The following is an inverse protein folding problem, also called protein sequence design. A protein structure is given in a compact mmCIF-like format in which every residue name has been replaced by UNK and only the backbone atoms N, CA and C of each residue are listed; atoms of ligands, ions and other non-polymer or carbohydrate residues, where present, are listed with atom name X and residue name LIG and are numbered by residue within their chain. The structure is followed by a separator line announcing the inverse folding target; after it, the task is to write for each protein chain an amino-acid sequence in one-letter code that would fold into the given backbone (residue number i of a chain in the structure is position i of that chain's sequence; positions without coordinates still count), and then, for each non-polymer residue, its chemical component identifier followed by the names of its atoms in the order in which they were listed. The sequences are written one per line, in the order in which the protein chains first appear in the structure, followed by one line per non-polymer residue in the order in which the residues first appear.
data_IF_594697446857
#
_entry.id   IF_594697446857
#
_cell.length_a   1.000
_cell.length_b   1.000
_cell.length_c   1.000
_cell.angle_alpha   90.00
_cell.angle_beta   90.00
_cell.angle_gamma   90.00
#
_symmetry.space_group_name_H-M   'P 1'
#
loop_
_entity.id
_entity.type
_entity.pdbx_description
1 polymer ?
#
# COMPACT_ATOMS: atom_id res chain seq x y z
N UNK A 1 -22.20 -5.81 -43.99
CA UNK A 1 -22.50 -5.73 -42.89
C UNK A 1 -23.60 -4.52 -43.34
N UNK A 2 -24.74 -4.41 -42.29
CA UNK A 2 -25.85 -3.64 -42.30
C UNK A 2 -25.50 -2.32 -41.70
N UNK A 3 -25.70 -1.24 -41.37
CA UNK A 3 -25.59 -0.23 -40.47
C UNK A 3 -25.93 -0.70 -39.33
N UNK A 4 -27.34 -1.35 -39.31
CA UNK A 4 -28.03 -1.56 -37.91
C UNK A 4 -27.03 -2.93 -37.27
N UNK A 5 -26.81 -3.95 -38.29
CA UNK A 5 -25.70 -4.97 -37.62
C UNK A 5 -24.34 -4.44 -36.72
N UNK A 6 -23.78 -3.23 -37.22
CA UNK A 6 -22.39 -2.46 -36.67
C UNK A 6 -23.27 -2.23 -35.99
N UNK A 7 -23.83 -0.52 -35.65
CA UNK A 7 -24.34 -0.60 -33.71
C UNK A 7 -24.79 -1.26 -33.08
N UNK A 8 -25.17 -3.08 -33.38
CA UNK A 8 -25.69 -3.52 -32.09
C UNK A 8 -24.27 -4.39 -31.49
N UNK A 9 -22.87 -4.68 -32.68
CA UNK A 9 -22.00 -4.94 -32.50
C UNK A 9 -20.97 -3.78 -31.98
N UNK A 10 -21.05 -3.18 -31.91
CA UNK A 10 -20.16 -1.49 -31.56
C UNK A 10 -21.02 -1.35 -29.88
N UNK A 11 -22.24 -1.65 -29.62
CA UNK A 11 -23.13 -1.44 -28.20
C UNK A 11 -22.30 -2.86 -27.42
N UNK A 12 -22.31 -4.20 -28.14
CA UNK A 12 -21.87 -5.03 -27.21
C UNK A 12 -20.39 -5.27 -26.73
N UNK A 13 -19.68 -4.57 -27.40
CA UNK A 13 -18.28 -4.36 -27.64
C UNK A 13 -17.78 -3.19 -26.49
N UNK A 14 -18.61 -1.93 -26.69
CA UNK A 14 -18.06 -1.14 -25.76
C UNK A 14 -18.82 -1.69 -24.48
N UNK A 15 -19.83 -2.57 -23.85
CA UNK A 15 -20.22 -2.90 -22.72
C UNK A 15 -19.26 -3.67 -22.54
N UNK A 16 -18.83 -5.09 -22.95
CA UNK A 16 -17.81 -5.86 -22.77
C UNK A 16 -16.07 -4.72 -22.03
N UNK A 17 -15.78 -3.64 -22.86
CA UNK A 17 -14.65 -3.07 -22.36
C UNK A 17 -14.78 -2.32 -20.93
N UNK A 18 -16.58 -1.68 -21.26
CA UNK A 18 -16.29 -1.04 -19.58
C UNK A 18 -16.51 -2.00 -18.36
N UNK A 19 -16.91 -2.89 -18.91
CA UNK A 19 -17.28 -4.52 -17.54
C UNK A 19 -15.96 -4.65 -17.21
N UNK A 20 -14.76 -4.90 -18.21
CA UNK A 20 -13.16 -5.29 -17.99
C UNK A 20 -12.55 -4.27 -17.58
N UNK A 21 -12.73 -2.99 -17.71
CA UNK A 21 -12.48 -1.54 -17.07
C UNK A 21 -13.21 -1.91 -15.39
N UNK A 22 -14.11 -1.87 -15.40
CA UNK A 22 -14.55 -1.91 -13.73
C UNK A 22 -14.18 -3.22 -13.42
N UNK A 23 -13.82 -4.22 -13.48
CA UNK A 23 -13.13 -5.30 -12.91
C UNK A 23 -11.56 -4.85 -12.86
N UNK A 24 -11.12 -4.57 -13.84
CA UNK A 24 -9.33 -3.96 -13.75
C UNK A 24 -9.58 -3.35 -12.49
N UNK A 25 -9.69 -2.10 -12.51
CA UNK A 25 -10.25 -0.80 -11.86
C UNK A 25 -10.27 -1.21 -9.56
N UNK A 26 -11.46 -2.18 -9.86
CA UNK A 26 -11.42 -2.77 -8.17
C UNK A 26 -10.27 -3.82 -8.04
N UNK A 27 -9.57 -4.77 -8.97
CA UNK A 27 -8.64 -5.38 -8.69
C UNK A 27 -7.28 -4.50 -8.45
N UNK A 28 -7.00 -3.18 -9.00
CA UNK A 28 -6.23 -2.51 -8.92
C UNK A 28 -6.37 -1.64 -7.04
N UNK A 29 -7.28 -1.44 -7.32
CA UNK A 29 -8.00 -0.70 -6.06
C UNK A 29 -7.78 -1.71 -4.85
N UNK A 30 -8.02 -2.76 -4.73
CA UNK A 30 -7.99 -3.95 -3.87
C UNK A 30 -6.26 -3.82 -3.62
N UNK A 31 -5.46 -4.54 -4.83
CA UNK A 31 -4.11 -4.53 -4.30
C UNK A 31 -3.45 -3.67 -4.03
N UNK A 32 -3.73 -2.31 -3.76
CA UNK A 32 -3.42 -1.34 -3.63
C UNK A 32 -3.94 -0.68 -1.88
N UNK A 33 -4.97 -1.30 -1.40
CA UNK A 33 -5.55 -1.07 -0.17
C UNK A 33 -6.18 0.32 -0.10
N UNK A 34 -6.65 0.91 -1.35
CA UNK A 34 -7.13 2.51 -1.48
C UNK A 34 -8.15 1.66 -0.70
N UNK A 35 -9.13 0.98 -0.79
CA UNK A 35 -10.61 0.97 -0.33
C UNK A 35 -10.86 -0.17 0.64
N UNK A 36 -11.61 -0.47 1.48
CA UNK A 36 -11.71 -1.52 2.29
C UNK A 36 -13.26 -2.25 1.46
N UNK A 37 -12.59 -3.73 1.96
CA UNK A 37 -13.41 -4.83 1.15
C UNK A 37 -14.60 -4.28 0.63
N UNK A 38 -15.54 -4.16 2.14
CA UNK A 38 -16.86 -3.77 1.74
C UNK A 38 -17.38 -2.57 1.14
N UNK A 39 -16.35 -1.31 1.08
CA UNK A 39 -16.76 0.03 0.16
C UNK A 39 -16.58 -0.19 -1.12
N UNK A 40 -15.48 -1.42 -1.56
CA UNK A 40 -15.10 -2.16 -3.03
C UNK A 40 -16.21 -2.77 -3.42
N UNK A 41 -16.65 -3.52 -2.69
CA UNK A 41 -18.45 -4.45 -3.43
C UNK A 41 -19.39 -3.50 -3.32
N UNK A 42 -19.17 -2.51 -2.38
CA UNK A 42 -20.75 -1.69 -3.00
C UNK A 42 -20.44 -0.73 -4.54
N UNK A 43 -19.16 -0.12 -4.30
CA UNK A 43 -18.90 0.22 -5.76
C UNK A 43 -18.66 -0.44 -6.88
N UNK A 44 -18.25 -1.17 -6.70
CA UNK A 44 -18.31 -2.49 -8.12
C UNK A 44 -19.86 -2.73 -8.65
N UNK A 45 -20.62 -3.13 -7.21
CA UNK A 45 -22.37 -3.13 -7.47
C UNK A 45 -22.80 -2.00 -8.24
N UNK A 46 -22.41 -0.44 -7.82
CA UNK A 46 -23.21 0.62 -8.21
C UNK A 46 -22.81 0.90 -9.75
N UNK A 47 -21.42 0.34 -9.92
CA UNK A 47 -20.75 0.68 -11.52
C UNK A 47 -21.08 -0.28 -12.72
N UNK A 48 -21.43 -1.89 -11.95
CA UNK A 48 -21.91 -2.53 -12.50
C UNK A 48 -23.93 -1.94 -12.77
N UNK A 49 -24.65 -1.81 -11.82
CA UNK A 49 -26.07 -0.84 -12.41
C UNK A 49 -25.94 -0.08 -13.03
N UNK A 50 -24.88 0.61 -13.05
CA UNK A 50 -25.09 1.91 -13.81
C UNK A 50 -24.68 1.63 -15.57
N UNK A 51 -23.83 0.38 -15.73
CA UNK A 51 -22.99 0.28 -16.85
C UNK A 51 -24.12 -0.74 -17.42
N UNK A 52 -25.39 -1.41 -16.92
CA UNK A 52 -26.29 -2.17 -17.14
C UNK A 52 -27.22 -1.08 -17.49
N UNK A 53 -27.75 0.08 -17.01
CA UNK A 53 -28.63 1.00 -17.69
C UNK A 53 -28.35 1.36 -18.46
N UNK A 54 -26.69 2.31 -18.65
CA UNK A 54 -26.59 2.99 -20.06
C UNK A 54 -26.50 2.16 -21.17
N UNK A 55 -26.01 0.29 -21.11
CA UNK A 55 -26.29 -0.67 -22.12
C UNK A 55 -27.78 -0.48 -22.30
N UNK A 56 -28.75 -0.40 -21.74
CA UNK A 56 -30.33 -0.47 -22.16
C UNK A 56 -30.54 0.95 -22.66
N UNK A 57 -30.11 1.93 -22.26
CA UNK A 57 -30.58 3.17 -22.78
C UNK A 57 -29.31 3.24 -24.06
N UNK A 58 -28.54 2.43 -24.70
CA UNK A 58 -28.31 2.43 -25.99
C UNK A 58 -28.89 1.72 -26.85
N UNK A 59 -29.73 0.98 -26.43
CA UNK A 59 -31.19 0.16 -27.20
C UNK A 59 -31.65 1.24 -28.27
N UNK A 60 -31.65 0.83 -29.41
CA UNK A 60 -32.74 2.13 -30.43
C UNK A 60 -34.16 1.41 -30.24
N UNK A 61 -34.95 2.55 -30.25
CA UNK A 61 -35.93 2.45 -29.81
C UNK A 61 -36.89 2.01 -31.28
N UNK A 62 -37.59 0.96 -31.40
CA UNK A 62 -38.42 1.04 -32.86
C UNK A 62 -39.49 2.06 -33.17
N UNK A 63 -39.41 3.05 -34.11
CA UNK A 63 -40.19 3.83 -34.29
C UNK A 63 -40.81 3.65 -35.82
N UNK A 64 -42.47 3.45 -35.60
CA UNK A 64 -43.34 3.03 -36.81
C UNK A 64 -42.27 4.51 -38.08
N UNK A 65 -42.33 4.30 -39.40
CA UNK A 65 -41.82 4.99 -40.05
C UNK A 65 -42.89 4.44 -41.64
N UNK A 66 -43.72 5.02 -41.68
CA UNK A 66 -44.78 4.38 -42.92
C UNK A 66 -45.05 3.05 -43.14
N UNK A 67 -45.65 3.02 -42.08
CA UNK A 67 -46.04 1.29 -41.67
C UNK A 67 -45.13 0.57 -41.28
N UNK A 68 -43.92 0.58 -41.50
CA UNK A 68 -42.99 -0.51 -40.54
C UNK A 68 -42.21 0.12 -39.53
N UNK A 69 -41.87 -0.84 -38.69
CA UNK A 69 -41.34 -1.04 -37.63
C UNK A 69 -39.81 -0.71 -38.07
N UNK A 70 -39.18 0.62 -37.91
CA UNK A 70 -37.38 0.60 -37.96
C UNK A 70 -36.60 1.00 -36.81
N UNK A 71 -35.59 0.28 -36.75
CA UNK A 71 -35.09 0.64 -35.27
C UNK A 71 -34.26 2.25 -35.67
N UNK A 72 -34.31 2.78 -35.11
CA UNK A 72 -33.74 4.43 -35.41
C UNK A 72 -33.22 5.11 -33.91
N UNK A 73 -32.13 5.42 -33.90
CA UNK A 73 -31.55 6.11 -32.94
C UNK A 73 -32.30 7.26 -32.46
N UNK A 74 -32.58 7.37 -30.93
CA UNK A 74 -32.40 8.55 -30.58
C UNK A 74 -31.71 9.57 -30.09
N UNK A 75 -31.86 10.54 -29.66
CA UNK A 75 -31.11 11.43 -28.74
C UNK A 75 -29.92 11.06 -27.72
N UNK A 76 -31.04 10.24 -27.02
CA UNK A 76 -30.61 9.83 -25.47
C UNK A 76 -29.62 8.63 -25.69
N UNK A 77 -29.71 7.58 -26.90
CA UNK A 77 -28.70 6.79 -27.60
C UNK A 77 -27.42 7.24 -27.45
N UNK A 78 -27.41 8.07 -28.04
CA UNK A 78 -25.57 9.15 -27.99
C UNK A 78 -25.37 9.39 -26.70
N UNK A 79 -26.39 10.17 -26.00
CA UNK A 79 -26.09 10.51 -25.11
C UNK A 79 -25.54 9.32 -23.93
N UNK A 80 -26.00 8.87 -24.35
CA UNK A 80 -25.98 7.14 -23.21
C UNK A 80 -24.48 6.86 -23.41
N UNK A 81 -24.03 6.48 -25.16
CA UNK A 81 -22.89 6.10 -25.61
C UNK A 81 -21.51 6.48 -24.91
N UNK A 82 -21.82 8.39 -25.04
CA UNK A 82 -20.46 9.49 -24.72
C UNK A 82 -20.38 9.01 -22.93
N UNK A 83 -21.46 8.96 -22.59
CA UNK A 83 -21.71 9.09 -20.99
C UNK A 83 -20.95 7.54 -20.72
N UNK A 84 -21.36 6.77 -21.22
CA UNK A 84 -20.51 5.45 -20.90
C UNK A 84 -18.76 5.60 -21.55
N UNK A 85 -18.16 6.25 -22.78
CA UNK A 85 -17.08 6.23 -22.61
C UNK A 85 -16.13 7.33 -21.70
N UNK A 86 -16.70 8.04 -21.51
CA UNK A 86 -16.40 9.29 -20.69
C UNK A 86 -16.07 8.48 -18.88
N UNK A 87 -17.25 6.98 -18.29
CA UNK A 87 -16.89 6.40 -17.45
C UNK A 87 -15.52 5.40 -17.62
N UNK A 88 -15.53 5.25 -19.43
CA UNK A 88 -14.25 3.80 -19.47
C UNK A 88 -12.94 5.41 -19.16
N UNK A 89 -12.73 6.28 -19.68
CA UNK A 89 -11.47 7.18 -19.70
C UNK A 89 -11.34 7.48 -18.41
N UNK A 90 -12.58 7.88 -17.41
CA UNK A 90 -12.42 7.85 -15.93
C UNK A 90 -11.93 6.61 -15.46
N UNK A 91 -12.26 5.24 -15.55
CA UNK A 91 -11.75 4.36 -15.03
C UNK A 91 -10.37 4.03 -15.57
N UNK A 92 -9.70 4.69 -16.37
CA UNK A 92 -8.25 4.30 -16.72
C UNK A 92 -7.72 5.43 -16.22
N UNK A 93 -8.34 6.61 -16.05
CA UNK A 93 -7.69 7.55 -15.50
C UNK A 93 -7.12 7.29 -13.70
N UNK A 94 -8.12 6.34 -13.57
CA UNK A 94 -8.17 6.40 -11.85
C UNK A 94 -7.44 5.18 -11.65
N UNK A 95 -7.44 4.24 -12.67
CA UNK A 95 -6.28 3.32 -12.31
C UNK A 95 -4.56 3.68 -12.61
N UNK A 96 -4.81 4.01 -13.65
CA UNK A 96 -3.33 4.78 -13.33
C UNK A 96 -3.03 5.54 -12.62
N UNK A 97 -3.86 6.75 -11.81
CA UNK A 97 -3.17 7.07 -10.76
C UNK A 97 -2.89 6.44 -9.72
N UNK A 98 -3.71 5.27 -9.54
CA UNK A 98 -3.74 4.22 -8.40
C UNK A 98 -2.50 3.76 -8.75
N UNK A 99 -1.97 3.48 -9.77
CA UNK A 99 -0.55 2.99 -10.00
C UNK A 99 0.36 3.70 -10.00
N UNK A 100 0.67 5.12 -10.13
CA UNK A 100 1.11 6.16 -9.44
C UNK A 100 1.47 6.29 -8.52
N UNK A 101 0.54 6.33 -7.30
CA UNK A 101 0.27 6.49 -6.16
C UNK A 101 1.09 5.63 -5.46
N UNK A 102 1.28 4.27 -5.87
CA UNK A 102 2.03 3.57 -5.46
C UNK A 102 3.57 3.41 -5.44
N UNK A 103 3.93 4.28 -6.98
CA UNK A 103 5.56 4.63 -7.51
C UNK A 103 5.60 5.62 -6.72
N UNK A 104 4.61 6.84 -6.55
CA UNK A 104 5.07 7.49 -6.43
C UNK A 104 4.61 7.97 -4.61
N UNK A 105 3.93 7.45 -4.26
CA UNK A 105 4.24 7.35 -2.67
C UNK A 105 4.87 6.10 -2.18
N UNK A 106 5.50 5.06 -3.34
CA UNK A 106 6.46 4.42 -3.15
C UNK A 106 7.73 4.70 -2.69
N UNK A 107 8.12 5.93 -3.54
CA UNK A 107 9.45 6.81 -3.39
C UNK A 107 9.37 8.05 -2.51
N UNK A 108 7.98 8.52 -2.77
CA UNK A 108 7.54 9.70 -2.08
C UNK A 108 7.09 8.80 -0.17
N UNK A 109 6.27 7.78 -0.11
CA UNK A 109 6.91 7.16 1.44
C UNK A 109 8.23 6.69 1.75
N UNK A 110 8.98 6.43 0.83
CA UNK A 110 10.81 6.16 0.95
C UNK A 110 11.11 8.43 1.26
N UNK A 111 10.39 9.10 0.78
CA UNK A 111 10.61 10.42 1.31
C UNK A 111 10.22 11.55 2.63
N UNK A 112 8.61 10.31 2.71
CA UNK A 112 7.76 10.72 3.42
C UNK A 112 6.89 9.88 4.47
N UNK A 113 8.03 8.57 5.18
CA UNK A 113 8.02 8.32 5.76
C UNK A 113 8.14 9.02 6.74
N UNK A 114 7.38 8.95 8.28
CA UNK A 114 7.78 9.06 9.73
C UNK A 114 9.17 8.72 9.67
N UNK A 115 10.07 9.58 9.04
CA UNK A 115 11.43 9.66 9.74
C UNK A 115 11.45 8.50 11.02
N UNK A 116 11.63 7.50 11.13
CA UNK A 116 11.66 6.51 12.05
C UNK A 116 12.93 6.62 12.63
N UNK A 117 12.98 6.77 13.74
CA UNK A 117 14.48 7.15 14.41
C UNK A 117 14.11 5.84 15.47
N UNK A 118 15.79 5.10 14.32
CA UNK A 118 16.02 3.51 14.70
C UNK A 118 17.34 4.37 16.16
N UNK A 119 17.61 3.86 16.89
CA UNK A 119 18.36 3.80 17.66
C UNK A 119 19.52 2.36 18.18
N UNK A 120 20.33 2.32 18.07
CA UNK A 120 21.48 1.28 18.64
C UNK A 120 21.96 2.11 20.04
N UNK A 121 21.57 1.22 21.11
CA UNK A 121 21.70 1.29 22.38
C UNK A 121 22.77 0.46 22.90
N UNK A 122 23.08 0.91 23.72
CA UNK A 122 23.87 -0.23 24.65
C UNK A 122 23.96 0.14 26.16
N UNK A 123 24.60 -0.91 27.34
CA UNK A 123 23.88 -0.20 28.46
C UNK A 123 25.26 1.10 28.90
N UNK A 124 24.63 1.87 29.67
CA UNK A 124 25.59 2.84 30.06
C UNK A 124 26.43 2.49 30.38
N UNK A 125 27.00 1.70 31.28
CA UNK A 125 28.22 0.85 32.08
C UNK A 125 29.31 0.17 31.15
N UNK A 126 28.83 -0.18 29.70
CA UNK A 126 29.35 -0.74 28.64
C UNK A 126 30.38 0.61 28.11
N UNK A 127 31.47 0.11 27.86
CA UNK A 127 32.63 1.06 27.41
C UNK A 127 32.43 1.55 26.10
N UNK A 128 31.95 0.57 25.18
CA UNK A 128 31.58 1.48 23.87
C UNK A 128 30.83 2.56 23.95
N UNK A 129 31.41 3.86 22.74
CA UNK A 129 31.23 4.56 22.64
C UNK A 129 31.26 5.17 20.92
N UNK A 130 31.68 4.12 20.44
CA UNK A 130 31.52 4.44 18.83
C UNK A 130 30.64 3.18 18.33
N UNK A 131 30.01 2.91 16.89
CA UNK A 131 30.06 1.88 16.33
C UNK A 131 30.53 1.04 16.03
N UNK A 132 31.86 1.09 15.24
CA UNK A 132 33.16 0.91 15.25
C UNK A 132 33.75 -0.58 16.59
N UNK A 133 33.45 0.31 17.89
CA UNK A 133 33.42 -0.54 19.40
C UNK A 133 32.10 -2.06 18.96
N UNK A 134 31.40 -1.75 18.33
CA UNK A 134 30.51 -3.26 18.79
C UNK A 134 31.18 -3.94 17.96
N UNK A 135 31.97 -4.33 17.04
CA UNK A 135 32.67 -4.94 16.40
C UNK A 135 32.37 -6.57 17.27
N UNK A 136 31.92 -7.66 16.43
CA UNK A 136 31.51 -8.57 16.77
C UNK A 136 30.72 -9.38 18.32
N UNK A 137 30.13 -7.82 18.65
CA UNK A 137 28.78 -7.67 19.58
C UNK A 137 27.43 -8.33 19.15
N UNK A 138 26.65 -9.12 20.21
CA UNK A 138 25.64 -9.53 19.79
C UNK A 138 24.72 -8.61 19.71
N UNK A 139 23.93 -8.22 18.82
CA UNK A 139 22.75 -7.80 18.68
C UNK A 139 21.49 -8.06 18.50
N UNK A 140 20.45 -7.26 19.24
CA UNK A 140 18.77 -7.98 19.83
C UNK A 140 17.99 -6.96 19.15
N UNK A 141 16.90 -7.13 18.22
CA UNK A 141 15.76 -5.98 18.67
C UNK A 141 14.25 -7.26 18.96
N UNK A 142 13.07 -6.93 18.60
CA UNK A 142 11.76 -7.00 19.26
C UNK A 142 11.56 -7.33 17.68
N UNK A 143 10.83 -8.60 17.28
CA UNK A 143 9.87 -8.67 15.91
C UNK A 143 8.87 -7.75 15.62
N UNK A 144 8.00 -7.19 16.09
CA UNK A 144 7.06 -6.12 15.60
C UNK A 144 7.65 -5.23 14.76
N UNK A 145 8.81 -5.01 14.79
CA UNK A 145 9.60 -3.81 14.03
C UNK A 145 10.34 -4.43 12.60
N UNK A 146 10.23 -6.02 12.52
CA UNK A 146 10.98 -6.63 11.76
C UNK A 146 11.30 -5.96 10.31
N UNK A 147 10.34 -5.67 9.67
CA UNK A 147 10.12 -4.91 8.08
C UNK A 147 11.32 -4.09 7.79
N UNK A 148 11.09 -2.95 8.89
CA UNK A 148 12.39 -1.59 8.75
C UNK A 148 13.83 -1.84 9.77
N UNK A 149 13.50 -2.88 10.20
CA UNK A 149 14.92 -3.33 10.61
C UNK A 149 15.97 -4.01 10.27
N UNK A 150 15.64 -4.52 9.28
CA UNK A 150 16.28 -5.41 8.61
C UNK A 150 17.20 -4.14 7.86
N UNK A 151 16.50 -2.88 7.35
CA UNK A 151 17.69 -2.29 6.52
C UNK A 151 18.38 -1.15 7.83
N UNK A 152 17.87 -1.04 9.15
CA UNK A 152 19.12 -0.48 10.06
C UNK A 152 20.16 -1.79 10.22
N UNK A 153 20.09 -2.64 10.18
CA UNK A 153 20.91 -4.27 10.32
C UNK A 153 22.23 -4.08 9.02
N UNK A 154 21.42 -4.23 7.98
CA UNK A 154 22.20 -3.94 7.12
C UNK A 154 23.14 -2.64 6.78
N UNK A 155 22.28 -1.57 7.39
CA UNK A 155 23.24 -0.61 7.16
C UNK A 155 24.62 -0.69 7.92
N UNK A 156 24.03 -0.93 9.77
CA UNK A 156 24.73 -1.13 10.50
C UNK A 156 25.98 -1.84 10.20
N UNK A 157 25.87 -3.10 9.30
CA UNK A 157 26.57 -4.65 8.56
C UNK A 157 27.52 -3.90 7.68
N UNK A 158 27.02 -3.62 7.01
CA UNK A 158 28.10 -2.34 5.97
C UNK A 158 28.82 -1.57 6.53
N UNK A 159 28.58 -0.77 7.34
CA UNK A 159 29.85 0.16 8.50
C UNK A 159 30.47 -0.42 9.10
N UNK A 160 30.16 -1.79 9.90
CA UNK A 160 31.27 -2.86 10.51
C UNK A 160 31.91 -3.73 9.25
N UNK A 161 31.47 -3.63 8.55
CA UNK A 161 32.00 -4.57 7.15
C UNK A 161 32.13 -6.15 7.67
N UNK A 162 30.97 -6.22 8.51
CA UNK A 162 30.67 -7.35 9.21
C UNK A 162 29.22 -8.14 8.56
N UNK A 163 28.68 -9.13 8.86
CA UNK A 163 27.69 -9.86 8.54
C UNK A 163 27.13 -10.12 10.26
N UNK A 164 25.95 -9.06 10.63
CA UNK A 164 25.29 -9.43 11.50
C UNK A 164 24.05 -10.13 11.67
N UNK A 165 23.73 -11.33 12.45
CA UNK A 165 23.03 -12.12 12.46
C UNK A 165 21.68 -11.55 13.66
N UNK A 166 20.77 -10.76 13.94
CA UNK A 166 20.14 -10.15 15.70
C UNK A 166 19.40 -11.36 15.45
N UNK A 167 19.62 -11.36 16.96
CA UNK A 167 18.48 -11.91 18.04
C UNK A 167 17.01 -11.26 18.27
N UNK A 168 16.15 -11.49 17.28
CA UNK A 168 14.98 -11.54 17.78
C UNK A 168 13.98 -12.09 18.92
N UNK A 169 13.49 -11.03 19.71
CA UNK A 169 12.38 -11.09 20.55
C UNK A 169 10.95 -10.91 20.38
N UNK A 170 10.15 -11.62 21.26
CA UNK A 170 8.55 -11.75 20.74
C UNK A 170 7.83 -9.81 21.65
N UNK A 171 8.86 -9.86 22.70
CA UNK A 171 7.86 -8.46 23.93
C UNK A 171 9.38 -7.97 24.36
N UNK A 172 8.97 -6.53 24.50
CA UNK A 172 9.62 -5.87 24.88
C UNK A 172 10.15 -6.05 26.40
N UNK A 173 10.02 -6.87 26.98
CA UNK A 173 10.36 -7.39 28.49
C UNK A 173 11.63 -8.54 28.20
N UNK A 174 11.41 -9.23 27.41
CA UNK A 174 12.56 -10.40 27.19
C UNK A 174 13.74 -9.84 26.39
N UNK A 175 12.98 -8.50 25.54
CA UNK A 175 14.51 -8.20 25.24
C UNK A 175 14.90 -7.05 26.14
N UNK A 176 14.28 -6.98 27.33
CA UNK A 176 15.29 -5.87 28.18
C UNK A 176 16.05 -6.81 28.99
N UNK A 177 15.71 -7.84 29.30
CA UNK A 177 16.15 -9.43 30.31
C UNK A 177 17.77 -9.84 29.40
N UNK A 178 17.47 -9.85 27.93
CA UNK A 178 18.53 -9.99 27.05
C UNK A 178 19.74 -9.27 27.63
N UNK A 179 19.23 -7.62 26.92
CA UNK A 179 20.13 -6.58 27.14
C UNK A 179 21.06 -6.69 28.86
N UNK A 180 20.10 -6.51 30.04
CA UNK A 180 20.74 -6.50 31.20
C UNK A 180 20.85 -8.06 31.77
N UNK A 181 20.85 -9.40 31.15
CA UNK A 181 21.68 -10.40 31.24
C UNK A 181 23.20 -10.58 30.27
N UNK A 182 23.66 -10.09 29.73
CA UNK A 182 24.04 -9.88 28.62
C UNK A 182 24.52 -10.81 27.65
N UNK A 183 22.99 -11.18 27.75
CA UNK A 183 22.54 -12.15 26.20
C UNK A 183 22.86 -11.43 25.00
N UNK A 184 22.18 -10.09 24.66
CA UNK A 184 22.81 -9.20 24.02
C UNK A 184 24.11 -7.93 24.53
N UNK A 185 24.47 -7.42 23.97
CA UNK A 185 25.16 -6.64 24.21
C UNK A 185 24.85 -4.72 23.24
N UNK A 186 24.03 -5.28 22.64
CA UNK A 186 23.74 -3.72 21.38
C UNK A 186 21.49 -4.13 21.60
N UNK A 187 21.20 -3.49 21.76
CA UNK A 187 19.60 -3.29 21.59
C UNK A 187 19.53 -2.14 20.13
N UNK A 188 18.95 -2.85 19.11
CA UNK A 188 18.01 -2.01 18.00
C UNK A 188 16.66 -1.69 18.36
N UNK A 189 16.43 -0.28 18.64
CA UNK A 189 14.68 -0.17 19.02
C UNK A 189 14.28 0.87 18.01
N UNK A 190 12.86 1.03 18.10
CA UNK A 190 12.16 2.17 16.96
C UNK A 190 12.55 3.21 18.62
N UNK A 191 12.44 4.38 18.20
CA UNK A 191 12.47 5.38 19.68
C UNK A 191 10.97 5.76 19.81
N UNK A 192 9.76 5.37 18.83
CA UNK A 192 8.40 5.32 19.14
C UNK A 192 8.09 4.48 20.05
N UNK A 193 9.13 3.28 20.78
CA UNK A 193 8.70 2.19 21.28
C UNK A 193 9.44 2.44 22.84
N UNK A 194 10.37 3.41 22.94
CA UNK A 194 11.04 3.68 24.16
C UNK A 194 9.96 3.92 25.18
N UNK A 195 8.69 4.82 24.96
CA UNK A 195 7.74 4.62 26.32
C UNK A 195 7.24 3.30 26.95
N UNK A 196 7.55 2.49 26.18
CA UNK A 196 7.30 1.58 26.39
C UNK A 196 7.73 0.47 26.96
N UNK A 197 9.20 0.39 26.24
CA UNK A 197 10.33 0.31 27.56
C UNK A 197 10.56 1.09 28.51
N UNK A 198 9.85 2.18 28.78
CA UNK A 198 9.89 3.15 30.26
C UNK A 198 8.95 2.55 31.05
N UNK A 199 7.72 2.22 30.35
CA UNK A 199 6.81 1.66 31.34
C UNK A 199 7.42 0.36 32.38
N UNK A 200 8.13 -0.73 31.80
CA UNK A 200 8.50 -1.74 32.21
C UNK A 200 9.57 -1.28 33.15
N UNK A 201 10.74 -0.59 32.85
CA UNK A 201 11.93 0.06 33.58
C UNK A 201 11.84 1.58 33.48
N UNK A 202 11.73 1.84 34.05
CA UNK A 202 10.79 3.42 34.23
C UNK A 202 12.81 4.33 34.04
N UNK A 203 13.72 3.51 34.72
CA UNK A 203 14.66 4.20 34.28
C UNK A 203 15.62 3.61 33.38
N UNK A 204 15.02 2.98 32.17
CA UNK A 204 15.93 2.37 31.22
C UNK A 204 16.50 3.76 30.31
N UNK A 205 15.87 4.96 30.11
CA UNK A 205 16.91 5.76 29.18
C UNK A 205 17.69 6.17 29.99
N UNK A 206 18.29 5.95 31.20
CA UNK A 206 19.09 6.75 32.20
C UNK A 206 20.17 5.30 32.43
N UNK A 207 20.01 4.07 32.38
CA UNK A 207 20.59 2.62 32.75
C UNK A 207 21.14 2.87 30.76
N UNK A 208 20.72 2.75 29.78
CA UNK A 208 21.00 2.72 28.79
C UNK A 208 21.88 3.95 27.84
N UNK A 209 22.78 4.29 26.79
CA UNK A 209 23.27 5.18 26.41
C UNK A 209 23.03 4.28 24.80
N UNK A 210 23.00 5.80 23.76
CA UNK A 210 22.87 5.84 22.60
C UNK A 210 24.24 6.03 21.76
N UNK A 211 24.66 4.58 20.87
CA UNK A 211 26.06 4.64 20.56
C UNK A 211 25.77 5.41 19.30
N UNK A 212 24.36 4.74 18.64
CA UNK A 212 24.25 5.67 16.98
C UNK A 212 22.37 5.49 16.94
N UNK A 213 21.97 7.00 15.94
CA UNK A 213 20.59 6.54 15.77
C UNK A 213 20.91 6.58 13.91
N UNK A 214 20.07 5.77 13.64
CA UNK A 214 19.44 6.10 12.27
C UNK A 214 18.02 6.18 11.87
N UNK A 215 17.87 7.05 10.17
CA UNK A 215 16.87 7.62 10.14
C UNK A 215 16.54 6.85 9.18
N UNK A 216 15.56 6.19 9.34
CA UNK A 216 14.66 5.49 7.73
C UNK A 216 13.53 5.78 7.69
#
# INVERSE_FOLDING_TARGET
MDKQGKNIVQRRLLFMISLMLIFMFLLVSYINDEMHFTSSLFMGISLLLVNMLLYKLEKPRLIKVKGKRVKQPIGINYVAKVVQLAICIFLIVGSWTSFEKKQVFGWMKGYAQDRERYSVLVERSDKANSLYDLNNSAFGYMSDDAHRINDVVENISSSLKQRITPCIYSTHKETLAALYSTKIQVLIINEKNRPDFEKIDKDFSRKTKVIKSYII
#
